data_IF_409724131285
#
_entry.id   IF_409724131285
#
_cell.length_a   1.000
_cell.length_b   1.000
_cell.length_c   1.000
_cell.angle_alpha   90.00
_cell.angle_beta   90.00
_cell.angle_gamma   90.00
#
_symmetry.space_group_name_H-M   'P 1'
#
loop_
_entity.id
_entity.type
_entity.pdbx_description
1 polymer ?
#
# COMPACT_ATOMS: atom_id res chain seq x y z
N UNK A 1 -2.89 18.57 24.36
CA UNK A 1 -2.41 17.72 22.94
C UNK A 1 -1.04 17.94 22.75
N UNK A 2 0.21 17.40 22.64
CA UNK A 2 1.31 17.51 22.46
C UNK A 2 1.53 18.33 21.73
N UNK A 3 2.35 19.20 21.24
CA UNK A 3 3.14 19.57 19.59
C UNK A 3 3.93 19.00 19.47
N UNK A 4 3.65 17.55 18.81
CA UNK A 4 4.70 16.93 18.18
C UNK A 4 5.68 17.74 16.80
N UNK A 5 5.39 18.64 17.00
CA UNK A 5 6.09 19.46 15.83
C UNK A 5 7.76 19.91 16.73
N UNK A 6 7.23 20.32 17.80
CA UNK A 6 8.26 20.58 18.63
C UNK A 6 9.28 19.60 18.80
N UNK A 7 9.51 17.56 18.82
CA UNK A 7 10.05 17.11 19.31
C UNK A 7 11.32 17.60 18.60
N UNK A 8 12.53 17.80 19.10
CA UNK A 8 14.19 17.51 18.47
C UNK A 8 14.07 16.29 17.30
N UNK A 9 13.76 15.08 17.91
CA UNK A 9 14.21 14.11 17.23
C UNK A 9 13.01 13.78 15.73
N UNK A 10 11.34 14.53 16.12
CA UNK A 10 11.12 14.85 14.66
C UNK A 10 11.43 15.74 13.71
N UNK A 11 11.67 16.87 14.30
CA UNK A 11 12.44 18.03 13.53
C UNK A 11 13.74 17.30 12.47
N UNK A 12 14.67 16.12 13.30
CA UNK A 12 15.50 16.29 12.26
C UNK A 12 15.22 15.11 11.37
N UNK A 13 14.20 14.16 11.57
CA UNK A 13 13.24 13.23 10.50
C UNK A 13 13.16 14.15 9.82
N UNK A 14 12.64 15.65 9.64
CA UNK A 14 11.75 16.46 8.76
C UNK A 14 12.65 16.80 7.96
N UNK A 15 13.87 17.69 8.94
CA UNK A 15 15.33 18.10 7.69
C UNK A 15 16.05 17.33 7.29
N UNK A 16 16.25 16.00 7.90
CA UNK A 16 16.83 14.82 6.59
C UNK A 16 16.23 14.94 5.12
N UNK A 17 14.57 14.82 4.91
CA UNK A 17 13.79 14.29 4.02
C UNK A 17 13.88 15.55 3.43
N UNK A 18 13.38 16.71 4.43
CA UNK A 18 13.18 18.20 3.75
C UNK A 18 14.51 18.09 2.72
N UNK A 19 16.28 18.13 2.61
CA UNK A 19 17.21 18.14 1.91
C UNK A 19 17.11 17.44 1.27
N UNK A 20 16.88 16.05 1.05
CA UNK A 20 16.64 14.81 -0.08
C UNK A 20 15.32 15.62 -1.22
N UNK A 21 14.55 16.66 -1.23
CA UNK A 21 13.68 16.87 -1.41
C UNK A 21 12.49 16.10 -1.47
N UNK A 22 11.75 15.32 -0.58
CA UNK A 22 11.00 14.72 -0.40
C UNK A 22 9.91 15.53 0.32
N UNK A 23 8.93 15.19 -0.13
CA UNK A 23 7.38 15.63 0.08
C UNK A 23 7.48 15.62 1.76
N UNK A 24 7.52 16.38 2.91
CA UNK A 24 6.79 16.36 4.20
C UNK A 24 6.11 17.19 4.83
N UNK A 25 4.93 16.39 5.34
CA UNK A 25 4.02 17.21 5.62
C UNK A 25 3.11 16.51 7.32
N UNK A 26 2.24 17.34 7.70
CA UNK A 26 1.18 16.27 8.84
C UNK A 26 -0.07 16.34 8.29
N UNK A 27 -0.81 15.10 8.29
CA UNK A 27 -1.57 14.58 7.63
C UNK A 27 -2.68 13.88 8.98
N UNK A 28 -4.00 14.33 9.49
CA UNK A 28 -4.78 13.72 10.44
C UNK A 28 -5.25 12.39 10.00
N UNK A 29 -5.28 10.55 10.19
CA UNK A 29 -5.72 9.68 9.52
C UNK A 29 -6.32 9.37 10.65
N UNK A 30 -7.56 8.67 10.33
CA UNK A 30 -8.16 7.97 11.96
C UNK A 30 -8.35 8.99 13.08
N UNK A 31 -8.12 10.43 12.88
CA UNK A 31 -8.23 10.60 14.00
C UNK A 31 -6.86 11.20 14.85
N UNK A 32 -5.96 10.50 14.22
CA UNK A 32 -4.01 10.16 14.64
C UNK A 32 -3.25 10.89 13.74
N UNK A 33 -2.64 12.34 14.03
CA UNK A 33 -1.96 12.79 13.47
C UNK A 33 -0.38 12.21 13.06
N UNK A 34 -0.41 11.98 11.85
CA UNK A 34 0.85 11.54 11.24
C UNK A 34 1.73 12.22 10.67
N UNK A 35 3.09 12.15 11.12
CA UNK A 35 4.31 12.48 9.71
C UNK A 35 4.23 11.91 8.71
N UNK A 36 3.81 12.68 7.26
CA UNK A 36 3.51 11.83 5.89
C UNK A 36 5.22 12.48 5.31
N UNK A 37 5.94 11.45 4.67
CA UNK A 37 6.95 11.34 4.27
C UNK A 37 7.02 10.73 2.76
N UNK A 38 7.08 11.51 1.64
CA UNK A 38 7.10 10.87 0.38
C UNK A 38 7.91 11.58 -0.47
N UNK A 39 8.24 10.13 -1.54
CA UNK A 39 9.79 10.62 -2.73
C UNK A 39 8.75 10.56 -3.72
N UNK A 40 7.34 11.16 -4.16
CA UNK A 40 6.73 10.35 -4.79
C UNK A 40 6.28 9.57 -5.48
N UNK A 41 6.88 8.49 -5.18
CA UNK A 41 6.97 7.02 -5.71
C UNK A 41 5.93 6.32 -4.49
N UNK A 42 6.71 6.50 -3.29
CA UNK A 42 6.16 6.14 -2.38
C UNK A 42 5.89 7.00 -1.04
N UNK A 43 5.00 6.63 -0.05
CA UNK A 43 4.48 7.57 0.74
C UNK A 43 4.88 6.66 1.94
N UNK A 44 5.44 7.21 3.18
CA UNK A 44 5.79 6.77 4.57
C UNK A 44 4.76 6.98 5.61
N UNK A 45 3.89 6.68 6.57
CA UNK A 45 3.14 7.34 7.56
C UNK A 45 3.88 6.97 8.73
N UNK A 46 4.31 7.67 9.75
CA UNK A 46 4.68 7.97 11.10
C UNK A 46 4.21 8.32 11.74
N UNK A 47 3.38 7.46 13.01
CA UNK A 47 3.16 8.35 13.81
C UNK A 47 3.76 8.50 15.11
N UNK A 48 4.68 9.44 15.42
CA UNK A 48 5.57 9.72 16.76
C UNK A 48 4.63 10.10 17.78
N UNK A 49 5.27 9.67 18.72
CA UNK A 49 4.50 9.71 20.19
C UNK A 49 5.63 9.45 21.54
N UNK A 50 5.51 10.30 22.61
CA UNK A 50 6.12 10.46 23.65
C UNK A 50 5.28 9.57 24.59
N UNK A 51 6.42 8.63 25.20
CA UNK A 51 5.59 7.19 26.16
C UNK A 51 6.06 8.41 27.33
N UNK A 52 7.13 9.27 27.55
CA UNK A 52 7.77 9.66 28.51
C UNK A 52 8.65 10.69 28.16
N UNK A 53 9.40 11.59 29.19
CA UNK A 53 10.33 13.15 28.80
C UNK A 53 11.62 12.44 27.67
N UNK A 54 11.98 11.18 27.90
CA UNK A 54 13.42 10.37 27.66
C UNK A 54 12.97 9.45 26.36
N UNK A 55 11.86 8.89 26.76
CA UNK A 55 11.09 8.02 25.76
C UNK A 55 10.73 8.46 24.43
N UNK A 56 11.14 8.36 23.29
CA UNK A 56 10.25 8.55 22.09
C UNK A 56 9.84 7.44 21.28
N UNK A 57 8.86 7.50 20.71
CA UNK A 57 8.30 6.15 19.98
C UNK A 57 7.71 7.31 18.74
N UNK A 58 7.80 5.22 17.59
CA UNK A 58 7.13 5.88 16.24
C UNK A 58 6.97 4.48 15.79
N UNK A 59 5.67 4.34 15.37
CA UNK A 59 4.60 4.15 14.39
C UNK A 59 4.93 4.13 13.19
N UNK A 60 5.45 3.24 12.29
CA UNK A 60 5.13 3.33 10.85
C UNK A 60 4.21 2.39 10.33
N UNK A 61 3.35 3.06 10.02
CA UNK A 61 1.45 2.53 9.38
C UNK A 61 1.88 2.77 7.76
N UNK A 62 1.14 1.98 7.56
CA UNK A 62 0.35 1.49 6.04
C UNK A 62 -1.30 1.96 6.43
N UNK A 63 -1.54 2.39 5.48
CA UNK A 63 -2.88 2.66 5.27
C UNK A 63 -3.57 1.75 4.62
N UNK A 64 -4.64 0.98 4.33
CA UNK A 64 -5.15 0.12 3.66
C UNK A 64 -6.88 0.48 3.15
N UNK A 65 -7.77 0.18 2.50
CA UNK A 65 -8.85 0.47 1.97
C UNK A 65 -9.25 -1.61 2.85
N UNK A 66 -10.03 -1.78 3.48
CA UNK A 66 -10.92 -2.94 4.23
C UNK A 66 -11.68 -2.43 3.18
N UNK A 67 -12.09 -3.82 2.43
CA UNK A 67 -13.17 -4.09 1.60
C UNK A 67 -14.11 -4.41 1.90
N UNK A 68 -14.46 -5.00 2.72
CA UNK A 68 -15.23 -5.83 4.27
C UNK A 68 -15.97 -5.11 5.06
N UNK A 69 -15.09 -3.86 5.36
CA UNK A 69 -15.25 -3.05 6.60
C UNK A 69 -15.73 -2.13 5.97
N UNK A 70 -15.97 -1.53 4.63
CA UNK A 70 -15.70 -0.41 3.98
C UNK A 70 -15.40 1.09 4.17
N UNK A 71 -13.77 0.87 4.95
CA UNK A 71 -13.36 1.95 5.80
C UNK A 71 -11.81 1.76 5.73
N UNK A 72 -11.28 2.57 5.72
CA UNK A 72 -9.71 2.55 5.76
C UNK A 72 -9.15 1.82 7.11
N UNK A 73 -8.32 0.75 7.09
CA UNK A 73 -7.46 0.48 8.56
C UNK A 73 -5.99 0.80 8.67
N UNK A 74 -5.44 0.78 9.31
CA UNK A 74 -4.03 1.01 9.76
C UNK A 74 -3.31 0.22 9.90
N UNK A 75 -2.20 -0.39 9.71
CA UNK A 75 -1.46 -1.53 9.91
C UNK A 75 -0.23 -1.15 10.19
N UNK A 76 0.87 -1.26 11.75
CA UNK A 76 1.76 -0.78 11.89
C UNK A 76 2.41 -1.69 11.48
N UNK A 77 3.34 -1.56 10.65
CA UNK A 77 4.94 -2.51 9.99
C UNK A 77 6.01 -2.31 11.24
N UNK A 78 6.09 -1.13 11.69
CA UNK A 78 7.33 -1.34 12.68
C UNK A 78 6.87 -0.24 13.68
N UNK A 79 7.89 -1.14 14.99
CA UNK A 79 7.54 -0.14 15.72
C UNK A 79 9.27 0.33 16.26
N UNK A 80 9.63 1.72 16.18
CA UNK A 80 10.87 1.62 17.03
C UNK A 80 10.80 2.69 18.59
N UNK A 81 11.39 2.31 19.26
CA UNK A 81 11.30 2.76 20.40
C UNK A 81 13.40 3.38 21.04
N UNK A 82 12.86 4.72 21.06
CA UNK A 82 14.17 5.01 21.38
C UNK A 82 13.96 5.67 23.25
N UNK A 83 14.71 5.09 23.79
CA UNK A 83 14.72 5.40 25.32
C UNK A 83 15.35 6.09 26.06
N UNK A 84 16.63 6.69 25.21
CA UNK A 84 16.74 8.09 25.69
C UNK A 84 17.36 9.20 24.43
N UNK A 85 17.31 10.46 24.83
CA UNK A 85 17.48 11.45 24.20
C UNK A 85 18.97 11.46 23.77
N UNK A 86 19.62 10.22 23.86
CA UNK A 86 21.00 9.98 23.31
C UNK A 86 20.79 8.71 22.52
N UNK A 87 19.96 8.25 22.29
CA UNK A 87 19.45 7.15 21.25
C UNK A 87 19.42 7.92 19.43
N UNK A 88 19.72 7.34 18.75
CA UNK A 88 19.90 8.51 17.43
C UNK A 88 18.80 8.22 16.55
N UNK A 89 18.09 8.75 16.33
CA UNK A 89 16.76 9.27 15.15
C UNK A 89 17.45 8.67 14.16
N UNK A 90 18.90 8.54 13.61
CA UNK A 90 19.02 7.25 12.61
C UNK A 90 18.46 6.11 12.01
N UNK A 91 18.35 5.25 13.25
CA UNK A 91 17.66 3.99 12.74
C UNK A 91 16.44 3.96 12.43
N UNK A 92 15.19 4.95 12.67
CA UNK A 92 14.19 5.77 12.38
C UNK A 92 13.92 6.04 10.89
N UNK A 93 15.34 6.91 10.82
CA UNK A 93 15.56 7.64 9.12
C UNK A 93 15.56 6.35 8.08
N UNK A 94 16.44 5.13 8.57
CA UNK A 94 16.88 4.69 7.96
C UNK A 94 15.87 3.10 7.60
N UNK A 95 15.23 3.48 8.51
CA UNK A 95 13.69 2.37 8.21
C UNK A 95 12.63 3.20 7.46
N UNK A 96 12.33 4.40 7.66
CA UNK A 96 11.52 5.33 6.82
C UNK A 96 12.17 5.03 4.82
N UNK A 97 13.40 5.21 4.93
CA UNK A 97 14.00 5.47 4.02
C UNK A 97 14.04 3.79 2.91
N UNK A 98 14.30 2.47 3.63
CA UNK A 98 14.02 1.58 3.22
C UNK A 98 12.28 1.27 2.77
N UNK A 99 11.92 1.62 3.07
CA UNK A 99 10.24 1.70 2.78
C UNK A 99 9.86 2.80 2.07
N UNK A 100 10.66 4.11 2.05
CA UNK A 100 10.56 4.62 0.39
C UNK A 100 10.80 4.53 -0.75
N UNK A 101 11.66 3.68 -0.32
CA UNK A 101 12.81 3.11 -1.62
C UNK A 101 12.26 1.36 -1.94
N UNK A 102 11.16 0.92 -1.34
CA UNK A 102 10.89 -0.38 -1.72
C UNK A 102 10.19 -0.43 -3.02
N UNK A 103 10.34 -1.47 -4.05
CA UNK A 103 9.86 -1.43 -5.22
C UNK A 103 8.31 -1.50 -5.53
N UNK A 104 7.40 -1.00 -5.88
CA UNK A 104 5.73 -1.27 -6.38
C UNK A 104 5.67 -2.57 -6.56
N UNK A 105 4.67 -3.31 -5.61
CA UNK A 105 4.54 -5.01 -5.86
C UNK A 105 4.29 -4.77 -7.20
N UNK A 106 3.28 -3.82 -8.15
CA UNK A 106 2.96 -3.80 -9.78
C UNK A 106 3.98 -3.78 -10.34
N UNK A 107 5.14 -3.73 -9.87
CA UNK A 107 6.99 -3.69 -10.87
C UNK A 107 7.00 -4.77 -10.60
N UNK A 108 7.09 -5.03 -8.86
CA UNK A 108 7.80 -6.40 -8.75
C UNK A 108 7.35 -7.53 -9.09
N UNK A 109 6.05 -7.45 -9.57
CA UNK A 109 5.25 -8.56 -10.33
C UNK A 109 5.44 -8.93 -11.82
N UNK A 110 5.49 -7.97 -11.93
CA UNK A 110 5.90 -7.52 -13.98
C UNK A 110 7.53 -7.95 -13.98
N UNK A 111 8.26 -7.66 -13.05
CA UNK A 111 9.53 -7.78 -13.30
C UNK A 111 10.45 -9.24 -13.09
N UNK A 112 9.16 -9.66 -11.98
CA UNK A 112 9.55 -10.89 -10.87
C UNK A 112 9.07 -12.61 -11.50
N UNK A 113 7.41 -11.94 -12.72
CA UNK A 113 6.85 -13.19 -12.67
C UNK A 113 6.32 -13.13 -14.27
N UNK A 114 6.32 -14.38 -15.28
CA UNK A 114 5.79 -14.60 -16.47
C UNK A 114 4.35 -13.80 -16.26
N UNK A 115 4.63 -12.50 -17.03
CA UNK A 115 3.08 -11.73 -16.97
C UNK A 115 2.71 -11.39 -18.83
N UNK A 116 1.30 -11.69 -19.02
CA UNK A 116 0.50 -10.95 -19.88
C UNK A 116 -0.19 -9.77 -20.20
N UNK A 117 -0.51 -9.24 -21.46
CA UNK A 117 -1.07 -7.85 -21.73
C UNK A 117 -2.51 -7.85 -21.56
N UNK A 118 -3.38 -9.31 -21.92
CA UNK A 118 -4.60 -10.27 -22.72
C UNK A 118 -4.63 -11.25 -21.43
N UNK A 119 -6.29 -11.36 -21.26
CA UNK A 119 -6.57 -12.74 -20.75
C UNK A 119 -7.15 -13.69 -21.59
N UNK A 120 -7.10 -15.19 -21.43
CA UNK A 120 -7.45 -16.14 -22.46
C UNK A 120 -8.70 -16.40 -21.84
N UNK A 121 -9.23 -16.26 -20.92
CA UNK A 121 -10.98 -15.99 -20.48
C UNK A 121 -11.35 -14.71 -21.19
N UNK A 122 -12.27 -14.81 -22.04
CA UNK A 122 -12.74 -13.58 -22.38
C UNK A 122 -13.61 -12.71 -21.91
N UNK A 123 -14.58 -13.43 -20.87
CA UNK A 123 -15.33 -12.18 -19.67
C UNK A 123 -13.83 -11.69 -18.93
N UNK A 124 -13.07 -12.28 -18.50
CA UNK A 124 -12.13 -10.94 -17.63
C UNK A 124 -11.27 -10.70 -18.70
N UNK A 125 -11.03 -10.86 -19.38
CA UNK A 125 -10.58 -9.81 -20.47
C UNK A 125 -11.00 -8.99 -21.24
N UNK A 126 -12.95 -9.02 -20.84
CA UNK A 126 -13.89 -7.67 -20.89
C UNK A 126 -13.28 -6.49 -19.68
N UNK A 127 -13.13 -7.13 -18.42
CA UNK A 127 -12.73 -6.49 -16.94
C UNK A 127 -11.61 -5.58 -17.50
N UNK A 128 -10.62 -6.40 -18.02
CA UNK A 128 -9.19 -5.97 -18.26
C UNK A 128 -9.07 -4.83 -19.07
N UNK A 129 -9.67 -4.60 -20.52
CA UNK A 129 -10.34 -3.83 -21.37
C UNK A 129 -10.93 -2.53 -20.63
N UNK A 130 -12.07 -2.61 -19.63
CA UNK A 130 -12.24 -1.70 -19.20
C UNK A 130 -11.88 -1.13 -17.99
N UNK A 131 -10.55 -1.90 -17.03
CA UNK A 131 -9.43 -1.20 -16.38
C UNK A 131 -8.61 -0.18 -17.14
N UNK A 132 -8.40 -0.57 -18.24
CA UNK A 132 -7.08 -0.12 -19.12
C UNK A 132 -7.82 1.29 -19.61
N UNK A 133 -9.17 1.25 -20.15
CA UNK A 133 -9.65 2.72 -20.35
C UNK A 133 -10.02 3.39 -19.69
N UNK A 134 -9.98 3.18 -18.44
CA UNK A 134 -10.07 4.16 -17.33
C UNK A 134 -8.55 4.33 -16.63
N UNK A 135 -7.76 4.17 -17.29
CA UNK A 135 -6.25 4.60 -16.72
C UNK A 135 -5.81 3.64 -15.93
N UNK A 136 -6.05 2.51 -15.29
CA UNK A 136 -5.49 1.35 -14.96
C UNK A 136 -4.33 0.38 -15.57
N UNK A 137 -3.17 0.42 -15.02
CA UNK A 137 -2.07 -0.28 -15.30
C UNK A 137 -2.16 -1.50 -15.00
N UNK A 138 -2.44 -2.49 -15.89
CA UNK A 138 -2.69 -3.57 -15.35
C UNK A 138 -1.78 -4.96 -16.33
N UNK A 139 -1.81 -6.26 -15.55
CA UNK A 139 -0.53 -7.05 -16.15
C UNK A 139 -1.60 -8.53 -15.61
N UNK A 140 -1.16 -9.44 -16.46
CA UNK A 140 -1.95 -10.80 -15.92
C UNK A 140 -0.85 -12.03 -15.68
N UNK A 141 -1.03 -12.21 -14.86
CA UNK A 141 0.14 -13.86 -14.20
C UNK A 141 -1.54 -15.02 -14.28
N UNK A 142 -0.59 -16.22 -14.64
CA UNK A 142 -1.57 -17.71 -14.52
C UNK A 142 -0.15 -18.22 -13.26
N UNK A 143 -1.64 -18.54 -12.29
CA UNK A 143 -0.65 -18.84 -11.48
C UNK A 143 -1.75 -19.63 -10.46
N UNK A 144 -1.46 -20.53 -9.58
CA UNK A 144 -1.79 -21.75 -8.93
C UNK A 144 -2.76 -20.91 -7.34
N UNK A 145 -4.04 -20.76 -7.90
CA UNK A 145 -4.92 -20.04 -6.82
C UNK A 145 -5.88 -21.36 -6.48
N UNK A 146 -6.17 -21.78 -5.22
CA UNK A 146 -7.24 -22.56 -4.65
C UNK A 146 -7.09 -24.16 -5.60
N UNK A 147 -5.66 -24.72 -5.22
CA UNK A 147 -5.61 -25.85 -6.30
C UNK A 147 -5.75 -26.03 -7.50
N UNK A 148 -6.06 -24.95 -8.40
CA UNK A 148 -6.11 -24.39 -9.92
C UNK A 148 -5.36 -23.66 -10.21
N UNK A 149 -4.85 -23.34 -11.71
CA UNK A 149 -4.58 -22.41 -12.40
C UNK A 149 -5.68 -21.56 -13.04
N UNK A 150 -5.23 -20.23 -12.41
CA UNK A 150 -5.78 -19.28 -12.85
C UNK A 150 -5.48 -18.15 -13.63
N UNK A 151 -6.16 -17.57 -14.62
CA UNK A 151 -5.49 -15.79 -14.61
C UNK A 151 -6.09 -15.09 -13.68
N UNK A 152 -5.22 -13.86 -13.21
CA UNK A 152 -4.99 -12.84 -12.41
C UNK A 152 -4.60 -12.15 -12.96
N UNK A 153 -5.75 -10.78 -12.90
CA UNK A 153 -5.66 -9.15 -13.39
C UNK A 153 -4.95 -8.81 -12.12
N UNK A 154 -3.54 -8.29 -11.87
CA UNK A 154 -3.08 -7.31 -11.40
C UNK A 154 -3.50 -6.16 -11.73
N UNK A 155 -3.57 -4.94 -10.85
CA UNK A 155 -3.77 -3.33 -11.82
C UNK A 155 -3.59 -2.70 -10.80
N UNK A 156 -2.91 -1.56 -10.87
CA UNK A 156 -2.67 -0.55 -9.89
C UNK A 156 -3.15 0.96 -10.84
N UNK A 157 -3.06 1.66 -10.36
CA UNK A 157 -3.34 3.71 -10.74
C UNK A 157 -3.09 4.56 -10.07
N UNK A 158 -1.90 5.35 -10.79
CA UNK A 158 -1.37 6.50 -10.08
C UNK A 158 -2.53 7.66 -9.40
N UNK A 159 -2.78 7.92 -8.69
CA UNK A 159 -4.04 8.75 -8.46
C UNK A 159 -3.29 10.04 -7.48
N UNK A 160 -2.86 10.88 -7.65
CA UNK A 160 -2.81 11.99 -6.68
C UNK A 160 -3.40 12.16 -6.00
N UNK A 161 -2.91 12.13 -4.14
CA UNK A 161 -3.15 12.04 -3.00
C UNK A 161 -3.86 10.70 -2.25
N UNK A 162 -3.78 10.00 -2.99
CA UNK A 162 -3.88 8.60 -2.39
C UNK A 162 -3.28 8.21 -1.51
N UNK A 163 -3.92 7.43 -0.42
CA UNK A 163 -3.40 7.00 0.87
C UNK A 163 -2.32 6.08 0.76
N UNK A 164 -1.89 5.35 -0.10
CA UNK A 164 -0.99 4.92 -0.73
C UNK A 164 -0.86 4.82 -2.52
N UNK A 165 -0.01 5.65 -2.97
CA UNK A 165 -0.25 5.79 -4.11
C UNK A 165 0.11 4.48 -5.63
N UNK A 166 0.48 3.21 -4.92
CA UNK A 166 0.93 2.30 -5.06
C UNK A 166 0.20 1.12 -5.04
N UNK A 167 -1.04 1.43 -4.47
CA UNK A 167 -2.03 0.47 -3.85
C UNK A 167 -2.24 -0.83 -5.18
N UNK A 168 -1.97 -1.76 -5.09
CA UNK A 168 -1.96 -3.04 -6.23
C UNK A 168 -3.14 -3.97 -5.78
N UNK A 169 -3.96 -4.07 -6.54
CA UNK A 169 -5.16 -5.30 -6.15
C UNK A 169 -5.17 -6.06 -7.32
N UNK A 170 -6.13 -6.91 -6.78
CA UNK A 170 -6.68 -8.21 -7.91
C UNK A 170 -7.94 -8.74 -8.33
N UNK A 171 -8.06 -8.95 -9.59
CA UNK A 171 -9.30 -9.40 -9.85
C UNK A 171 -9.37 -10.96 -10.46
N UNK A 172 -10.22 -12.03 -10.39
CA UNK A 172 -9.90 -13.18 -10.72
C UNK A 172 -11.30 -14.05 -11.14
N UNK A 173 -11.34 -14.43 -11.74
CA UNK A 173 -12.79 -15.56 -11.64
C UNK A 173 -12.47 -16.89 -10.98
N UNK A 174 -13.59 -17.01 -10.04
CA UNK A 174 -13.68 -18.17 -8.94
C UNK A 174 -14.23 -19.55 -10.19
N UNK A 175 -14.14 -21.19 -9.48
CA UNK A 175 -14.93 -21.89 -10.00
C UNK A 175 -16.07 -21.82 -10.97
N UNK A 176 -17.32 -20.51 -10.54
CA UNK A 176 -18.24 -20.65 -10.85
C UNK A 176 -18.64 -19.32 -11.36
N UNK A 177 -17.52 -19.03 -11.77
CA UNK A 177 -17.46 -18.10 -12.85
C UNK A 177 -17.73 -16.42 -12.20
N UNK A 178 -17.48 -16.87 -10.85
CA UNK A 178 -17.91 -15.56 -10.11
C UNK A 178 -16.56 -14.55 -9.72
N UNK A 179 -16.55 -13.31 -10.21
CA UNK A 179 -15.36 -11.88 -9.93
C UNK A 179 -15.13 -12.28 -8.53
N UNK A 180 -13.76 -12.61 -8.23
CA UNK A 180 -13.28 -12.04 -7.35
C UNK A 180 -12.43 -10.75 -7.01
N UNK A 181 -12.79 -10.07 -6.06
CA UNK A 181 -12.08 -8.68 -5.84
C UNK A 181 -11.01 -8.75 -4.46
N UNK A 182 -9.52 -8.84 -4.83
CA UNK A 182 -9.06 -8.24 -2.83
C UNK A 182 -7.65 -7.31 -3.46
N UNK A 183 -7.51 -6.79 -2.29
CA UNK A 183 -6.30 -6.42 -2.04
C UNK A 183 -4.96 -7.08 -1.26
N UNK A 184 -3.97 -6.82 -2.08
CA UNK A 184 -2.39 -7.98 -1.83
C UNK A 184 -1.62 -6.86 -0.92
N UNK A 185 -1.15 -8.02 0.81
CA UNK A 185 -0.65 -7.52 1.22
C UNK A 185 0.76 -7.79 1.60
N UNK A 186 1.39 -8.35 0.43
CA UNK A 186 2.66 -8.49 0.37
C UNK A 186 2.94 -9.99 -0.36
N UNK A 187 3.52 -9.88 -1.61
CA UNK A 187 4.39 -10.57 -2.61
C UNK A 187 5.46 -11.21 -2.78
N UNK A 188 6.29 -12.03 -2.71
CA UNK A 188 7.30 -12.56 -2.58
C UNK A 188 7.67 -13.29 -3.88
N UNK A 189 8.92 -13.75 -4.32
CA UNK A 189 8.86 -14.51 -5.44
C UNK A 189 7.69 -15.52 -5.55
N UNK A 190 6.63 -15.70 -5.18
CA UNK A 190 5.69 -16.70 -4.87
C UNK A 190 4.48 -15.74 -4.71
N UNK A 191 3.09 -16.41 -5.07
CA UNK A 191 2.06 -15.88 -4.91
C UNK A 191 0.98 -17.09 -4.25
N UNK A 192 0.43 -16.79 -3.24
CA UNK A 192 -0.44 -17.50 -2.82
C UNK A 192 -2.02 -16.80 -2.50
N UNK A 193 -2.69 -17.48 -1.79
CA UNK A 193 -4.35 -17.09 -1.33
C UNK A 193 -3.72 -16.65 0.20
N UNK A 194 -2.79 -16.72 0.93
CA UNK A 194 -2.37 -15.72 2.24
C UNK A 194 -1.80 -14.45 1.32
N UNK A 195 -1.28 -14.50 0.70
CA UNK A 195 -1.23 -12.84 0.17
C UNK A 195 -2.80 -11.97 -0.38
N UNK A 196 -3.42 -12.26 -0.24
CA UNK A 196 -4.88 -11.81 -0.29
C UNK A 196 -5.18 -11.36 0.76
N UNK A 197 -5.83 -10.03 0.65
CA UNK A 197 -6.40 -10.01 1.91
C UNK A 197 -7.94 -8.92 1.49
N UNK A 198 -8.50 -9.19 2.25
CA UNK A 198 -10.36 -8.85 2.37
C UNK A 198 -10.94 -8.97 0.53
N UNK A 199 -10.80 -10.38 0.24
CA UNK A 199 -11.70 -11.17 -0.83
C UNK A 199 -13.02 -11.05 -1.27
N UNK A 200 -13.59 -9.82 -1.66
CA UNK A 200 -14.70 -9.95 -2.26
C UNK A 200 -15.44 -10.65 -3.06
N UNK A 201 -16.41 -11.05 -3.59
CA UNK A 201 -17.26 -11.26 -4.49
C UNK A 201 -17.73 -10.17 -5.40
N UNK A 202 -17.71 -9.89 -6.39
CA UNK A 202 -18.31 -8.94 -7.38
C UNK A 202 -18.91 -9.73 -8.54
N UNK A 203 -20.54 -9.48 -7.77
CA UNK A 203 -21.35 -10.18 -9.13
C UNK A 203 -21.83 -9.58 -10.09
N UNK A 204 -21.34 -8.07 -10.51
CA UNK A 204 -21.31 -7.43 -11.74
C UNK A 204 -20.05 -6.64 -11.04
N UNK A 205 -19.21 -6.35 -12.22
CA UNK A 205 -18.13 -5.61 -12.91
C UNK A 205 -18.54 -4.37 -12.44
N UNK A 206 -17.92 -3.20 -11.39
CA UNK A 206 -18.41 -1.93 -12.03
C UNK A 206 -16.80 -0.95 -11.69
N UNK A 207 -16.87 -0.18 -12.85
CA UNK A 207 -15.60 0.48 -12.64
C UNK A 207 -15.80 1.64 -11.22
N UNK A 208 -17.11 2.24 -11.16
CA UNK A 208 -18.06 3.62 -9.96
C UNK A 208 -16.86 2.67 -8.61
N UNK A 209 -17.55 1.41 -8.46
CA UNK A 209 -17.04 0.47 -7.39
C UNK A 209 -14.93 0.23 -7.15
N UNK A 210 -14.88 0.01 -8.46
CA UNK A 210 -13.38 0.07 -8.14
C UNK A 210 -12.58 1.31 -8.07
N UNK A 211 -13.10 2.37 -8.83
CA UNK A 211 -12.71 3.52 -7.84
C UNK A 211 -12.52 4.41 -6.71
N UNK A 212 -13.65 3.97 -6.17
CA UNK A 212 -14.06 4.23 -4.84
C UNK A 212 -13.12 3.91 -3.88
N UNK A 213 -12.44 2.29 -4.27
CA UNK A 213 -11.71 1.86 -3.96
C UNK A 213 -10.06 2.46 -3.52
N UNK A 214 -9.74 3.07 -4.38
CA UNK A 214 -8.66 4.03 -4.66
C UNK A 214 -9.13 5.53 -3.84
N UNK A 215 -8.99 5.24 -2.53
CA UNK A 215 -8.52 6.59 -1.77
C UNK A 215 -7.56 7.05 -1.00
#
# INVERSE_FOLDING_TARGET
MYDLKNDEEVKEIINYFKKKNYEVYFKEILGINHLVISNKKNTVYIKPYKHYDVISKFDINIFRYSINNKNIEMYTLENITLATVYDTVQEVIESIEEDLNQENYFEFIKNNFETKENADDLELEKYNIELKKHGYNTQIISENLFSKVREIIFFTKNKENLLNPNSTFILFLNDKNILKFSSIIHIKNYFDIGCLYDIEELPKFSIDKIEKIFI
#
